data_IF_226309592139
#
_entry.id   IF_226309592139
#
_cell.length_a   1.000
_cell.length_b   1.000
_cell.length_c   1.000
_cell.angle_alpha   90.00
_cell.angle_beta   90.00
_cell.angle_gamma   90.00
#
_symmetry.space_group_name_H-M   'P 1'
#
loop_
_entity.id
_entity.type
_entity.pdbx_description
1 polymer ?
#
# COMPACT_ATOMS: atom_id res chain seq x y z
N UNK A 1 -3.63 2.47 7.27
CA UNK A 1 -2.38 2.22 6.16
C UNK A 1 -1.56 3.78 6.43
N UNK A 2 -2.33 4.72 6.16
CA UNK A 2 -1.29 5.78 6.16
C UNK A 2 -0.42 5.85 7.16
N UNK A 3 -0.91 6.05 9.06
CA UNK A 3 -0.38 5.86 10.02
C UNK A 3 1.18 4.90 9.98
N UNK A 4 0.81 3.85 9.69
CA UNK A 4 2.00 2.53 9.40
C UNK A 4 3.21 2.84 8.47
N UNK A 5 2.67 3.73 7.50
CA UNK A 5 3.49 3.97 6.63
C UNK A 5 4.57 5.54 7.34
N UNK A 6 3.66 6.57 7.95
CA UNK A 6 4.52 7.51 8.43
C UNK A 6 5.01 7.29 9.69
N UNK A 7 4.35 6.05 10.29
CA UNK A 7 5.43 5.60 11.92
C UNK A 7 6.56 4.73 11.32
N UNK A 8 6.85 4.72 9.71
CA UNK A 8 8.14 4.01 9.60
C UNK A 8 8.17 2.63 9.42
N UNK A 9 7.19 2.17 9.47
CA UNK A 9 6.97 0.31 9.23
C UNK A 9 7.72 -0.50 7.88
N UNK A 10 7.70 0.56 6.82
CA UNK A 10 8.38 0.20 5.91
C UNK A 10 9.24 2.06 5.36
N UNK A 11 10.55 1.37 4.82
CA UNK A 11 11.68 2.44 4.49
C UNK A 11 11.23 2.05 3.49
N UNK A 12 12.04 3.60 2.98
CA UNK A 12 11.72 3.79 1.17
C UNK A 12 12.16 2.43 0.09
N UNK A 13 11.45 2.15 -0.92
CA UNK A 13 11.66 1.03 -1.77
C UNK A 13 11.42 -0.14 -1.11
N UNK A 14 11.14 -0.45 0.13
CA UNK A 14 10.61 -1.69 0.38
C UNK A 14 9.31 -1.77 0.00
N UNK A 15 8.98 -3.14 0.03
CA UNK A 15 7.36 -3.95 -0.92
C UNK A 15 6.44 -3.79 0.04
N UNK A 16 5.44 -3.12 -0.07
CA UNK A 16 4.09 -3.30 0.26
C UNK A 16 3.87 -4.59 0.60
N UNK A 17 2.80 -5.31 1.31
CA UNK A 17 1.56 -6.26 1.34
C UNK A 17 1.24 -6.39 0.04
N UNK A 18 0.64 -7.23 -0.92
CA UNK A 18 -0.05 -7.17 -1.68
C UNK A 18 -1.15 -6.68 -1.61
N UNK A 19 -2.36 -6.42 -2.53
CA UNK A 19 -3.66 -6.03 -2.67
C UNK A 19 -4.11 -6.83 -1.81
N UNK A 20 -4.32 -8.12 -1.96
CA UNK A 20 -5.06 -9.15 -1.40
C UNK A 20 -4.74 -9.42 0.04
N UNK A 21 -3.41 -9.42 0.31
CA UNK A 21 -2.89 -9.13 1.99
C UNK A 21 -3.70 -8.44 2.41
N UNK A 22 -3.50 -6.95 1.94
CA UNK A 22 -4.04 -5.58 2.78
C UNK A 22 -5.38 -5.82 3.01
N UNK A 23 -6.13 -6.61 1.87
CA UNK A 23 -7.71 -6.66 2.18
C UNK A 23 -8.18 -7.71 3.20
N UNK A 24 -6.93 -9.01 3.56
CA UNK A 24 -6.98 -9.83 4.78
C UNK A 24 -6.65 -9.07 6.13
N UNK A 25 -6.04 -8.15 5.89
CA UNK A 25 -5.54 -7.85 7.28
C UNK A 25 -6.41 -6.28 7.70
N UNK A 26 -6.96 -5.64 6.88
CA UNK A 26 -8.12 -5.16 7.58
C UNK A 26 -9.12 -5.15 7.37
N UNK A 27 -9.44 -6.48 6.83
CA UNK A 27 -11.05 -6.94 6.66
C UNK A 27 -11.69 -5.98 5.77
N UNK A 28 -11.18 -5.98 4.82
CA UNK A 28 -12.39 -5.21 3.73
C UNK A 28 -11.65 -5.65 2.03
N UNK A 29 -12.80 -5.74 1.21
CA UNK A 29 -12.51 -6.09 -0.15
C UNK A 29 -11.39 -5.59 -0.56
N UNK A 30 -11.04 -5.95 -1.52
CA UNK A 30 -9.78 -5.93 -2.62
C UNK A 30 -9.75 -4.79 -3.29
N UNK A 31 -11.56 -4.37 -3.42
CA UNK A 31 -11.05 -3.30 -4.50
C UNK A 31 -11.22 -2.11 -3.57
N UNK A 32 -12.09 -2.06 -2.22
CA UNK A 32 -11.60 -1.09 -1.30
C UNK A 32 -9.99 -0.96 -0.50
N UNK A 33 -9.14 -1.95 -0.74
CA UNK A 33 -7.66 -2.17 -0.17
C UNK A 33 -7.15 -1.23 -1.30
N UNK A 34 -7.45 -1.82 -2.66
CA UNK A 34 -6.68 -1.09 -4.18
C UNK A 34 -7.29 0.67 -3.89
N UNK A 35 -8.20 0.80 -3.73
CA UNK A 35 -8.29 2.15 -3.39
C UNK A 35 -7.93 3.05 -2.93
N UNK A 36 -7.66 2.46 -1.72
CA UNK A 36 -6.88 3.02 -0.43
C UNK A 36 -5.35 3.25 -0.92
N UNK A 37 -4.63 1.88 -1.50
CA UNK A 37 -3.42 2.10 -1.89
C UNK A 37 -3.36 3.32 -3.05
N UNK A 38 -4.24 2.91 -4.38
CA UNK A 38 -4.15 4.15 -5.02
C UNK A 38 -3.84 5.66 -4.42
N UNK A 39 -5.06 6.21 -3.05
CA UNK A 39 -4.47 7.17 -2.67
C UNK A 39 -3.65 7.20 -1.83
N UNK A 40 -3.01 6.42 -1.38
CA UNK A 40 -1.58 6.85 -0.99
C UNK A 40 -0.53 6.81 -1.90
N UNK A 41 -0.69 6.16 -3.37
CA UNK A 41 -0.16 6.72 -4.57
C UNK A 41 0.16 8.07 -5.18
N UNK A 42 -1.11 8.67 -5.04
CA UNK A 42 -1.81 10.02 -5.49
C UNK A 42 -1.02 11.15 -4.13
N UNK A 43 -0.90 10.50 -3.03
CA UNK A 43 -0.33 11.26 -2.06
C UNK A 43 1.09 11.34 -2.03
N UNK A 44 2.24 10.44 -2.78
CA UNK A 44 3.36 10.07 -2.80
C UNK A 44 3.85 9.69 -1.98
N UNK A 45 3.08 8.45 -0.98
CA UNK A 45 3.46 7.92 0.13
C UNK A 45 3.84 6.10 -0.48
N UNK A 46 3.26 6.00 -1.72
CA UNK A 46 4.07 4.61 -2.58
C UNK A 46 3.86 4.73 -3.64
N UNK A 47 4.85 3.94 -4.35
CA UNK A 47 4.98 3.76 -5.72
C UNK A 47 3.99 2.41 -6.20
N UNK A 48 3.29 2.43 -7.15
CA UNK A 48 2.68 1.28 -8.01
C UNK A 48 3.34 0.32 -8.93
N UNK A 49 4.19 -0.13 -9.38
CA UNK A 49 4.65 -0.70 -10.15
C UNK A 49 4.48 -1.77 -10.53
N UNK A 50 3.44 -1.30 -11.85
CA UNK A 50 2.97 -2.74 -12.82
C UNK A 50 3.71 -3.67 -12.83
N UNK A 51 3.40 -5.28 -12.61
CA UNK A 51 3.79 -6.73 -12.44
C UNK A 51 4.99 -6.97 -11.51
N UNK A 52 4.90 -5.80 -10.60
CA UNK A 52 6.54 -5.58 -9.48
C UNK A 52 5.57 -5.59 -7.95
N UNK A 53 4.59 -4.70 -7.93
CA UNK A 53 3.84 -4.52 -7.06
C UNK A 53 4.02 -3.19 -6.59
N UNK A 54 3.86 -3.10 -4.97
CA UNK A 54 3.65 -1.93 -4.56
C UNK A 54 4.99 -1.19 -3.40
N UNK A 55 5.65 -0.72 -3.61
CA UNK A 55 6.72 0.04 -2.90
C UNK A 55 6.64 1.66 -2.31
N UNK A 56 7.40 1.26 -0.65
CA UNK A 56 7.17 2.56 -0.17
C UNK A 56 7.72 3.96 -1.02
N UNK A 57 7.79 4.83 -1.42
CA UNK A 57 8.44 5.47 -1.92
C UNK A 57 8.60 6.47 -1.05
#
# INVERSE_FOLDING_TARGET
>A
MRARIEAGEWATGDPLPSIAALAGQYGVSRATAAKAVRRLADDGLVEIVAAWGTFRS
#
